data_IF_794465251371
#
_entry.id   IF_794465251371
#
_cell.length_a   1.000
_cell.length_b   1.000
_cell.length_c   1.000
_cell.angle_alpha   90.00
_cell.angle_beta   90.00
_cell.angle_gamma   90.00
#
_symmetry.space_group_name_H-M   'P 1'
#
loop_
_entity.id
_entity.type
_entity.pdbx_description
1 polymer ?
#
# COMPACT_ATOMS: atom_id res chain seq x y z
N UNK A 1 -25.15 -29.59 -6.16
CA UNK A 1 -23.90 -28.97 -6.24
C UNK A 1 -23.65 -27.32 -6.62
N UNK A 2 -24.17 -26.61 -5.48
CA UNK A 2 -24.18 -25.11 -6.03
C UNK A 2 -22.61 -24.90 -6.23
N UNK A 3 -22.69 -23.93 -7.57
CA UNK A 3 -21.34 -23.90 -8.07
C UNK A 3 -20.55 -22.07 -6.93
N UNK A 4 -19.89 -22.84 -6.18
CA UNK A 4 -19.32 -21.48 -5.05
C UNK A 4 -19.43 -20.09 -6.33
N UNK A 5 -20.13 -19.53 -5.91
CA UNK A 5 -20.04 -17.88 -6.58
C UNK A 5 -19.10 -17.39 -5.68
N UNK A 6 -17.93 -17.22 -6.34
CA UNK A 6 -16.34 -16.42 -5.72
C UNK A 6 -17.13 -14.65 -6.19
N UNK A 7 -17.51 -14.36 -5.13
CA UNK A 7 -17.17 -12.90 -4.72
C UNK A 7 -15.80 -12.14 -4.79
N UNK A 8 -15.31 -11.83 -5.70
CA UNK A 8 -13.98 -10.90 -5.88
C UNK A 8 -13.91 -10.06 -4.69
N UNK A 9 -12.85 -10.15 -4.11
CA UNK A 9 -12.62 -9.52 -2.76
C UNK A 9 -12.27 -7.90 -2.97
N UNK A 10 -12.96 -7.11 -2.38
CA UNK A 10 -13.29 -5.23 -2.53
C UNK A 10 -11.47 -4.98 -3.04
N UNK A 11 -10.41 -5.58 -2.59
CA UNK A 11 -8.98 -5.06 -2.76
C UNK A 11 -8.15 -5.45 -3.46
N UNK A 12 -9.11 -6.65 -4.46
CA UNK A 12 -8.33 -7.68 -5.21
C UNK A 12 -8.78 -6.72 -7.06
N UNK A 13 -7.40 -6.81 -7.81
CA UNK A 13 -7.87 -6.90 -8.87
C UNK A 13 -7.31 -5.49 -9.57
N UNK A 14 -6.42 -5.18 -9.22
CA UNK A 14 -4.81 -4.38 -9.38
C UNK A 14 -4.79 -4.52 -11.08
N UNK A 15 -4.86 -3.24 -11.80
CA UNK A 15 -4.62 -3.60 -13.38
C UNK A 15 -2.91 -3.27 -13.44
N UNK A 16 -2.41 -2.81 -12.75
CA UNK A 16 -0.94 -2.36 -13.26
C UNK A 16 -0.04 -4.04 -13.30
N UNK A 17 0.77 -3.91 -14.53
CA UNK A 17 2.33 -4.96 -14.89
C UNK A 17 2.90 -4.23 -13.59
N UNK A 18 3.97 -5.14 -12.92
CA UNK A 18 4.03 -5.15 -11.49
C UNK A 18 5.59 -4.89 -11.62
N UNK A 19 5.69 -5.17 -13.20
CA UNK A 19 7.16 -5.21 -13.42
C UNK A 19 8.18 -5.78 -12.92
N UNK A 20 8.05 -7.14 -12.42
CA UNK A 20 8.52 -7.52 -11.36
C UNK A 20 10.28 -8.18 -12.14
N UNK A 21 10.77 -8.38 -13.18
CA UNK A 21 12.15 -8.13 -13.80
C UNK A 21 12.78 -6.59 -13.86
N UNK A 22 12.07 -5.77 -14.31
CA UNK A 22 12.36 -4.42 -14.02
C UNK A 22 12.47 -3.63 -12.45
N UNK A 23 12.35 -4.10 -11.43
CA UNK A 23 12.18 -3.80 -10.37
C UNK A 23 13.88 -3.84 -10.02
N UNK A 24 14.62 -4.97 -10.36
CA UNK A 24 15.67 -5.07 -10.24
C UNK A 24 16.92 -3.86 -10.95
N UNK A 25 16.73 -3.52 -12.25
CA UNK A 25 17.40 -2.73 -12.89
C UNK A 25 17.26 -0.96 -12.18
N UNK A 26 18.14 -1.07 -11.63
CA UNK A 26 18.48 0.56 -10.84
C UNK A 26 18.35 1.55 -12.06
N UNK A 27 19.29 1.55 -13.03
CA UNK A 27 19.40 2.92 -14.18
C UNK A 27 17.97 2.76 -14.77
N UNK A 28 16.65 2.01 -14.99
CA UNK A 28 15.60 2.09 -15.68
C UNK A 28 14.66 2.67 -14.35
N UNK A 29 15.09 1.94 -12.95
CA UNK A 29 14.13 2.76 -11.60
C UNK A 29 14.58 4.26 -11.42
N UNK A 30 15.07 4.57 -11.61
CA UNK A 30 15.90 6.17 -11.61
C UNK A 30 15.40 6.83 -12.95
N UNK A 31 15.85 6.42 -14.09
CA UNK A 31 15.07 6.76 -15.47
C UNK A 31 13.46 7.40 -14.97
N UNK A 32 12.81 5.78 -14.54
CA UNK A 32 11.26 6.07 -14.41
C UNK A 32 11.17 7.07 -13.14
N UNK A 33 11.62 7.36 -12.29
CA UNK A 33 11.72 7.63 -11.08
C UNK A 33 11.68 9.69 -11.87
N UNK A 34 12.33 9.99 -12.48
CA UNK A 34 12.64 11.50 -12.95
C UNK A 34 11.66 11.58 -14.48
N UNK A 35 10.88 10.60 -14.78
CA UNK A 35 10.27 10.65 -16.16
C UNK A 35 8.82 11.25 -16.00
N UNK A 36 8.78 12.41 -16.43
CA UNK A 36 7.57 13.54 -16.64
C UNK A 36 6.79 12.66 -16.78
N UNK A 37 6.40 11.57 -17.66
CA UNK A 37 5.20 10.62 -17.62
C UNK A 37 4.60 9.51 -16.36
N UNK A 38 5.96 9.62 -15.32
CA UNK A 38 5.51 8.48 -14.51
C UNK A 38 4.59 9.67 -13.29
N UNK A 39 3.97 8.61 -12.29
CA UNK A 39 2.91 9.29 -10.99
C UNK A 39 2.66 8.86 -10.35
N UNK A 40 2.76 9.49 -9.53
CA UNK A 40 3.04 9.44 -7.67
C UNK A 40 1.97 9.36 -6.59
N UNK A 41 1.66 8.18 -6.16
CA UNK A 41 0.80 8.11 -5.72
C UNK A 41 1.33 8.58 -4.02
N UNK A 42 1.06 10.09 -2.99
CA UNK A 42 1.43 10.41 -1.91
C UNK A 42 0.39 9.71 -0.99
N UNK A 43 1.73 9.14 0.81
CA UNK A 43 0.96 8.64 1.30
C UNK A 43 1.73 9.43 2.58
N UNK A 44 0.75 9.73 3.60
CA UNK A 44 1.01 10.53 4.71
C UNK A 44 1.17 9.82 6.06
N UNK A 45 1.40 9.21 6.97
CA UNK A 45 1.47 8.14 7.94
C UNK A 45 0.44 6.92 7.69
N UNK A 46 0.36 6.53 6.29
CA UNK A 46 -0.28 5.33 5.45
C UNK A 46 -1.62 5.79 5.20
N UNK A 47 -1.44 7.15 5.44
CA UNK A 47 -3.36 7.75 4.71
C UNK A 47 -2.75 8.30 2.83
N UNK A 48 -3.10 7.59 1.95
CA UNK A 48 -2.87 7.60 1.15
C UNK A 48 -3.89 9.03 0.63
N UNK A 49 -3.43 9.82 -0.71
CA UNK A 49 -3.57 11.44 -0.80
C UNK A 49 -5.15 10.81 -1.81
N UNK A 50 -6.07 11.21 -1.36
CA UNK A 50 -7.62 10.73 -2.30
C UNK A 50 -7.93 12.62 -2.92
N UNK A 51 -8.41 12.60 -4.02
CA UNK A 51 -9.09 13.71 -5.17
C UNK A 51 -10.60 13.48 -4.46
N UNK A 52 -10.84 14.34 -4.11
CA UNK A 52 -12.41 14.95 -3.51
C UNK A 52 -12.93 15.25 -5.19
N UNK A 53 -13.75 14.31 -4.85
CA UNK A 53 -15.11 14.32 -6.71
C UNK A 53 -16.27 14.06 -6.13
N UNK A 54 -17.24 13.78 -6.90
CA UNK A 54 -18.60 13.25 -6.83
C UNK A 54 -18.02 11.49 -6.41
N UNK A 55 -17.20 11.42 -7.26
CA UNK A 55 -16.59 9.62 -6.99
C UNK A 55 -14.42 9.55 -6.25
N UNK A 56 -14.72 9.52 -5.29
CA UNK A 56 -12.95 9.71 -5.13
C UNK A 56 -12.34 9.06 -5.47
N UNK A 57 -10.87 9.19 -5.95
CA UNK A 57 -10.20 8.07 -6.67
C UNK A 57 -8.74 8.88 -6.41
N UNK A 58 -7.64 7.76 -6.32
CA UNK A 58 -6.47 8.75 -5.90
C UNK A 58 -5.54 9.27 -6.33
N UNK A 59 -4.99 10.32 -5.42
CA UNK A 59 -4.33 11.80 -6.51
C UNK A 59 -3.08 11.26 -6.74
N UNK A 60 -3.10 10.73 -8.04
CA UNK A 60 -1.72 10.83 -8.88
C UNK A 60 -1.14 12.07 -9.13
N UNK A 61 0.06 12.34 -8.54
CA UNK A 61 0.56 13.53 -8.89
C UNK A 61 1.71 12.99 -9.96
N UNK A 62 1.87 14.05 -10.67
CA UNK A 62 3.24 13.88 -11.40
C UNK A 62 4.93 14.01 -10.72
N UNK A 63 5.54 13.18 -10.87
CA UNK A 63 6.80 13.03 -10.44
C UNK A 63 7.51 14.10 -10.72
N UNK A 64 7.42 15.26 -11.43
CA UNK A 64 8.34 16.10 -10.89
C UNK A 64 8.00 17.06 -9.96
N UNK A 65 6.41 16.74 -9.94
CA UNK A 65 6.09 18.17 -8.78
C UNK A 65 6.35 17.37 -7.49
N UNK A 66 7.07 16.39 -6.87
CA UNK A 66 7.18 15.89 -5.83
C UNK A 66 8.50 15.02 -5.72
N UNK A 67 9.67 15.16 -6.47
CA UNK A 67 11.21 14.63 -6.85
C UNK A 67 11.63 15.23 -5.54
N UNK A 68 11.93 16.21 -4.95
CA UNK A 68 12.80 16.35 -3.74
C UNK A 68 12.07 15.20 -2.18
N UNK A 69 10.85 14.88 -2.34
CA UNK A 69 10.49 14.00 -1.63
C UNK A 69 11.24 12.75 -1.68
N UNK A 70 11.60 12.20 -3.11
CA UNK A 70 11.94 10.62 -3.18
C UNK A 70 13.24 10.29 -2.19
N UNK A 71 14.02 11.55 -2.12
CA UNK A 71 15.22 11.92 -1.21
C UNK A 71 14.86 11.61 0.20
N UNK A 72 14.11 11.71 0.74
CA UNK A 72 13.55 11.76 1.78
C UNK A 72 12.36 10.25 2.58
N UNK A 73 12.29 10.22 1.57
CA UNK A 73 10.63 9.21 2.18
C UNK A 73 11.01 8.06 1.41
N UNK A 74 9.80 7.02 2.24
CA UNK A 74 10.43 5.29 1.67
C UNK A 74 9.10 5.67 0.12
N UNK A 75 9.45 4.99 -0.80
CA UNK A 75 8.77 5.28 -1.74
C UNK A 75 9.25 3.41 -2.66
N UNK A 76 8.33 2.93 -3.53
CA UNK A 76 7.96 1.74 -4.17
C UNK A 76 7.52 1.72 -5.62
N UNK A 77 7.84 1.29 -6.31
CA UNK A 77 7.48 1.29 -7.93
C UNK A 77 6.10 0.86 -7.44
N UNK A 78 4.90 0.74 -8.01
CA UNK A 78 3.41 0.13 -7.71
C UNK A 78 3.25 -0.80 -8.81
N UNK A 79 3.83 -0.27 -10.29
CA UNK A 79 3.75 -1.19 -11.63
C UNK A 79 4.02 0.05 -12.99
N UNK A 80 3.18 -0.95 -14.30
CA UNK A 80 3.05 0.04 -15.14
C UNK A 80 2.29 -0.27 -15.68
N UNK A 81 1.61 0.93 -16.28
CA UNK A 81 0.62 0.97 -17.55
C UNK A 81 0.74 1.54 -18.64
N UNK A 82 0.70 0.69 -19.61
CA UNK A 82 1.58 1.25 -20.40
C UNK A 82 3.12 1.42 -20.05
N UNK A 83 3.70 2.98 -20.98
CA UNK A 83 4.91 3.64 -20.56
C UNK A 83 4.81 4.14 -19.17
N UNK A 84 3.36 4.56 -18.19
CA UNK A 84 3.74 5.15 -17.43
C UNK A 84 3.91 4.56 -15.79
N UNK A 85 4.83 5.06 -15.19
CA UNK A 85 5.07 4.15 -13.71
C UNK A 85 4.60 4.97 -12.88
N UNK A 86 4.29 3.87 -11.85
CA UNK A 86 2.66 4.50 -10.75
C UNK A 86 4.00 4.07 -9.43
N UNK A 87 4.45 5.05 -8.83
CA UNK A 87 4.93 4.77 -7.74
C UNK A 87 4.13 4.96 -6.23
N UNK A 88 4.60 4.56 -5.32
CA UNK A 88 4.31 4.91 -3.87
C UNK A 88 5.40 5.89 -3.39
N UNK A 89 5.04 6.61 -2.19
CA UNK A 89 5.90 7.71 -1.58
C UNK A 89 5.09 7.95 -0.39
N UNK A 90 5.92 7.50 0.65
CA UNK A 90 5.63 8.27 2.19
C UNK A 90 6.23 9.42 2.45
N UNK A 91 5.46 10.32 2.53
CA UNK A 91 5.98 11.49 3.07
C UNK A 91 6.33 12.11 4.39
N UNK A 92 6.04 11.34 5.31
CA UNK A 92 5.86 11.50 6.97
C UNK A 92 5.99 10.46 7.59
N UNK A 93 7.16 10.66 8.47
CA UNK A 93 6.97 9.31 9.92
C UNK A 93 5.92 10.32 10.87
N UNK A 94 5.60 9.69 11.95
CA UNK A 94 5.01 10.00 12.97
C UNK A 94 5.45 11.13 13.80
N UNK A 95 4.82 11.68 13.72
CA UNK A 95 4.60 13.72 14.29
C UNK A 95 5.86 15.00 13.20
N UNK A 96 5.47 14.44 12.05
CA UNK A 96 5.68 15.22 10.96
C UNK A 96 4.32 15.89 10.55
N UNK A 97 4.28 17.00 10.39
CA UNK A 97 2.98 18.13 9.67
C UNK A 97 2.93 17.19 8.31
N UNK A 98 2.09 16.94 7.95
CA UNK A 98 1.10 16.66 7.08
C UNK A 98 1.96 18.12 5.66
N UNK A 99 2.18 17.52 4.37
CA UNK A 99 2.67 18.46 3.18
C UNK A 99 1.61 19.05 2.87
N UNK A 100 1.26 20.01 2.22
CA UNK A 100 0.35 20.90 1.71
C UNK A 100 0.33 20.50 0.62
N UNK A 101 -0.66 19.81 0.25
CA UNK A 101 -0.67 18.99 -1.27
C UNK A 101 -2.48 18.64 -1.28
N UNK A 102 -3.18 20.03 -0.58
CA UNK A 102 -4.89 20.56 -0.41
C UNK A 102 -5.28 20.68 -2.12
N UNK A 103 -4.18 20.99 -2.97
CA UNK A 103 -4.61 20.99 -4.12
C UNK A 103 -4.99 20.10 -5.40
N UNK A 104 -4.40 18.84 -4.23
CA UNK A 104 -4.09 17.71 -5.48
C UNK A 104 -5.80 16.60 -4.59
N UNK A 105 -5.92 17.17 -2.88
CA UNK A 105 -6.87 15.87 -2.61
C UNK A 105 -6.78 16.55 -1.40
N UNK A 106 -7.01 14.87 -0.46
CA UNK A 106 -6.92 15.25 0.95
C UNK A 106 -6.38 13.57 1.38
N UNK A 107 -5.51 13.33 2.57
CA UNK A 107 -4.87 12.51 2.57
C UNK A 107 -6.29 12.10 3.97
N UNK A 108 -6.56 10.98 3.31
CA UNK A 108 -7.73 9.89 3.84
C UNK A 108 -7.67 8.43 4.48
N UNK A 109 -8.09 7.85 5.84
CA UNK A 109 -7.63 6.76 5.91
C UNK A 109 -8.55 5.54 5.03
N UNK A 110 -8.36 5.03 4.84
CA UNK A 110 -8.75 4.15 3.41
C UNK A 110 -9.80 3.24 3.49
N UNK A 111 -10.00 3.04 5.23
CA UNK A 111 -11.78 2.81 5.58
C UNK A 111 -12.93 3.28 5.04
N UNK A 112 -12.38 4.65 5.56
CA UNK A 112 -13.38 5.55 4.94
C UNK A 112 -14.09 5.57 3.82
N UNK A 113 -12.75 5.90 2.44
CA UNK A 113 -13.05 5.55 1.51
C UNK A 113 -12.80 4.19 0.79
N UNK A 114 -12.68 3.53 1.05
CA UNK A 114 -13.00 2.04 0.35
C UNK A 114 -14.30 1.39 -0.11
N UNK A 115 -15.27 1.29 0.42
CA UNK A 115 -16.62 1.28 -0.12
C UNK A 115 -16.85 1.73 -1.06
N UNK A 116 -16.38 3.49 -1.40
CA UNK A 116 -16.97 3.86 -2.56
C UNK A 116 -16.23 3.92 -3.30
N UNK A 117 -15.34 3.86 -3.42
CA UNK A 117 -13.70 3.80 -4.39
C UNK A 117 -14.27 2.41 -5.66
N UNK A 118 -13.71 3.14 -6.83
CA UNK A 118 -13.83 2.08 -8.27
C UNK A 118 -12.68 0.97 -7.57
N UNK A 119 -12.97 -0.22 -7.87
CA UNK A 119 -12.79 -1.50 -7.67
C UNK A 119 -11.15 -1.30 -7.74
N UNK A 120 -10.13 -0.73 -9.30
CA UNK A 120 -9.06 -1.07 -9.13
C UNK A 120 -8.45 0.41 -8.82
N UNK A 121 -9.22 0.96 -8.66
CA UNK A 121 -8.33 2.12 -7.86
C UNK A 121 -8.28 2.02 -5.60
N UNK A 122 -9.51 0.93 -5.25
CA UNK A 122 -9.46 0.63 -4.14
C UNK A 122 -8.13 -0.87 -3.93
N UNK A 123 -7.83 -1.52 -4.96
CA UNK A 123 -7.02 -2.21 -4.99
C UNK A 123 -5.21 -1.64 -4.96
N UNK A 124 -5.49 -0.26 -5.82
CA UNK A 124 -4.50 0.47 -5.90
C UNK A 124 -3.58 0.66 -4.65
N UNK A 125 -5.05 1.51 -3.75
CA UNK A 125 -4.75 2.44 -2.61
C UNK A 125 -4.25 1.33 -1.27
N UNK A 126 -5.07 0.03 -1.64
CA UNK A 126 -4.51 -1.04 -0.65
C UNK A 126 -3.74 -1.41 -0.75
N UNK A 127 -2.94 -1.67 -2.06
CA UNK A 127 -1.77 -2.02 -2.32
C UNK A 127 -0.43 -1.23 -1.78
N UNK A 128 -0.26 -0.45 -2.36
CA UNK A 128 0.59 1.02 -1.83
C UNK A 128 0.40 1.14 -0.09
N UNK A 129 -0.82 1.41 0.46
CA UNK A 129 -0.98 1.01 1.59
C UNK A 129 -0.12 0.06 2.51
N UNK A 130 -0.58 -1.33 1.86
CA UNK A 130 -0.08 -2.59 2.21
C UNK A 130 1.62 -2.28 2.82
N UNK A 131 1.89 -1.96 1.08
CA UNK A 131 3.73 -2.01 1.27
C UNK A 131 4.27 -0.47 2.05
N UNK A 132 3.77 0.57 2.32
CA UNK A 132 4.26 1.75 2.98
C UNK A 132 4.18 1.31 4.40
N UNK A 133 3.05 0.75 5.18
CA UNK A 133 3.25 0.07 6.10
C UNK A 133 4.28 -1.44 6.28
N UNK A 134 4.47 -2.01 5.74
CA UNK A 134 5.30 -2.70 5.53
C UNK A 134 6.87 -1.90 5.55
N UNK A 135 7.83 -1.06 4.93
CA UNK A 135 8.49 -0.19 5.19
C UNK A 135 8.77 0.25 6.19
N UNK A 136 7.65 0.94 6.87
CA UNK A 136 7.84 1.47 8.27
C UNK A 136 8.04 0.82 9.28
N UNK A 137 7.48 -0.57 9.48
CA UNK A 137 7.41 -1.75 10.25
C UNK A 137 9.07 -2.26 10.00
N UNK A 138 9.68 -2.26 9.10
CA UNK A 138 11.33 -3.09 8.32
C UNK A 138 11.84 -2.16 8.18
N UNK A 139 12.29 -1.04 8.73
CA UNK A 139 12.97 0.31 9.19
C UNK A 139 14.95 -0.55 9.82
N UNK A 140 14.70 -1.78 11.05
CA UNK A 140 15.69 -2.08 11.59
C UNK A 140 15.31 -3.73 11.11
N UNK A 141 16.27 -4.79 11.42
CA UNK A 141 16.11 -6.38 10.99
C UNK A 141 16.24 -7.06 12.06
N UNK A 142 15.32 -7.65 12.09
CA UNK A 142 14.69 -8.51 12.81
C UNK A 142 15.62 -9.09 13.48
N UNK A 143 16.61 -9.26 12.91
CA UNK A 143 17.37 -10.69 13.49
C UNK A 143 18.99 -9.98 14.44
N UNK A 144 19.18 -8.71 13.90
CA UNK A 144 20.57 -7.92 14.46
C UNK A 144 20.55 -6.42 14.52
N UNK A 145 19.20 -5.82 14.68
CA UNK A 145 18.62 -4.89 15.15
C UNK A 145 19.34 -3.96 14.17
N UNK A 146 20.42 -4.16 13.37
CA UNK A 146 20.61 -3.31 12.03
C UNK A 146 19.77 -2.40 11.34
N UNK A 147 19.27 -0.95 10.99
CA UNK A 147 19.17 -0.60 9.85
C UNK A 147 18.87 -1.33 8.30
N UNK A 148 18.00 -1.35 7.84
CA UNK A 148 17.43 -2.04 6.58
C UNK A 148 17.51 -0.89 5.25
N UNK A 149 18.09 -1.18 4.14
CA UNK A 149 17.65 -0.75 3.23
C UNK A 149 16.71 -0.76 2.56
N UNK A 150 16.05 -0.28 0.95
CA UNK A 150 15.27 -0.45 0.38
C UNK A 150 16.06 -0.89 -0.80
N UNK A 151 15.60 -1.96 -1.29
CA UNK A 151 15.84 -2.75 -2.63
C UNK A 151 14.65 -3.03 -3.83
N UNK A 152 15.13 -3.38 -5.05
CA UNK A 152 13.87 -3.69 -6.04
C UNK A 152 13.07 -3.28 -6.18
N UNK A 153 13.18 -1.56 -6.06
CA UNK A 153 12.22 -0.93 -6.53
C UNK A 153 10.85 -1.04 -5.10
N UNK A 154 11.63 -1.16 -3.95
CA UNK A 154 10.70 -0.79 -2.84
C UNK A 154 10.18 -2.35 -2.47
N UNK A 155 10.38 -3.64 -2.79
CA UNK A 155 9.50 -4.42 -2.75
C UNK A 155 10.67 -5.87 -1.85
N UNK A 156 12.16 -5.12 -1.82
CA UNK A 156 12.90 -6.14 -0.65
C UNK A 156 13.24 -4.72 0.09
N UNK A 157 13.61 -5.74 1.66
CA UNK A 157 14.29 -4.73 2.34
C UNK A 157 15.85 -5.11 3.00
N UNK A 158 17.07 -4.68 2.55
CA UNK A 158 18.15 -5.96 3.07
C UNK A 158 18.84 -5.23 4.32
N UNK A 159 18.98 -5.92 5.36
CA UNK A 159 20.03 -5.44 6.56
C UNK A 159 21.47 -4.92 5.52
N UNK A 160 21.84 -3.58 6.58
CA UNK A 160 23.07 -3.01 6.37
C UNK A 160 24.29 -3.36 6.88
N UNK A 161 23.99 -4.12 7.62
CA UNK A 161 25.19 -5.04 8.58
C UNK A 161 25.91 -6.17 7.51
N UNK A 162 27.23 -6.08 7.09
CA UNK A 162 27.37 -7.26 6.17
C UNK A 162 27.54 -8.47 6.70
N UNK A 163 27.91 -8.56 7.82
CA UNK A 163 27.82 -9.70 8.22
C UNK A 163 26.34 -10.91 8.59
N UNK A 164 25.37 -10.21 8.42
CA UNK A 164 24.08 -10.46 8.55
C UNK A 164 23.37 -10.65 7.27
N UNK A 165 23.33 -9.32 6.53
CA UNK A 165 22.67 -9.75 4.72
C UNK A 165 21.25 -9.87 4.93
N UNK A 166 20.92 -9.83 5.59
CA UNK A 166 19.43 -10.86 5.46
C UNK A 166 18.24 -9.93 4.77
N UNK A 167 18.02 -10.70 3.98
CA UNK A 167 16.54 -9.88 3.24
C UNK A 167 15.72 -10.17 3.39
N UNK A 168 14.58 -9.32 3.68
CA UNK A 168 13.36 -8.84 4.32
C UNK A 168 12.47 -8.83 3.11
N UNK A 169 11.20 -9.27 2.98
CA UNK A 169 9.88 -9.41 2.25
C UNK A 169 8.80 -9.28 2.79
N UNK A 170 7.73 -8.24 1.90
CA UNK A 170 6.42 -8.08 2.19
C UNK A 170 5.72 -9.55 2.64
N UNK A 171 5.43 -9.60 3.97
CA UNK A 171 4.62 -11.14 4.07
C UNK A 171 3.14 -10.33 3.21
N UNK A 172 2.85 -11.76 3.02
CA UNK A 172 1.09 -12.16 2.74
C UNK A 172 0.77 -13.47 3.12
N UNK A 173 0.06 -13.03 4.58
CA UNK A 173 -0.11 -14.57 5.62
C UNK A 173 -1.85 -14.45 5.00
N UNK A 174 -1.91 -16.16 4.27
CA UNK A 174 -3.44 -16.40 4.28
C UNK A 174 -4.07 -15.92 5.12
N UNK A 175 -5.78 -15.25 5.67
CA UNK A 175 -6.48 -15.25 6.17
C UNK A 175 -7.51 -15.65 5.84
N UNK A 176 -8.44 -16.03 6.52
CA UNK A 176 -9.77 -16.70 6.05
C UNK A 176 -10.91 -15.99 7.27
N UNK A 177 -12.06 -15.72 6.91
CA UNK A 177 -13.44 -15.46 7.56
C UNK A 177 -14.40 -16.72 7.58
N UNK A 178 -15.05 -17.27 8.80
CA UNK A 178 -15.22 -18.73 8.53
C UNK A 178 -17.00 -17.74 9.26
N UNK A 179 -17.80 -18.45 9.19
CA UNK A 179 -18.82 -18.48 9.38
C UNK A 179 -19.78 -19.60 9.92
N UNK A 180 -19.72 -20.06 11.36
CA UNK A 180 -20.14 -21.58 11.87
C UNK A 180 -21.56 -21.23 12.07
N UNK A 181 -22.22 -22.29 11.77
CA UNK A 181 -23.87 -22.30 11.52
C UNK A 181 -24.50 -24.09 12.40
N UNK A 182 -25.20 -23.88 12.74
CA UNK A 182 -26.10 -25.04 13.59
C UNK A 182 -27.64 -24.76 13.44
N UNK A 183 -28.33 -24.85 12.16
CA UNK A 183 -29.55 -24.71 11.79
C UNK A 183 -29.81 -23.64 11.51
N UNK A 184 -30.51 -22.77 12.52
CA UNK A 184 -30.81 -21.07 12.11
C UNK A 184 -29.94 -20.61 12.87
N UNK A 185 -29.09 -20.81 13.43
CA UNK A 185 -28.45 -20.14 14.33
C UNK A 185 -26.49 -19.81 13.81
N UNK A 186 -25.92 -18.75 13.96
CA UNK A 186 -24.54 -18.65 13.63
C UNK A 186 -23.65 -17.95 14.99
N UNK A 187 -22.33 -18.82 15.14
CA UNK A 187 -21.86 -18.73 16.12
C UNK A 187 -20.73 -16.93 15.71
N UNK A 188 -21.37 -16.03 16.12
CA UNK A 188 -20.35 -14.60 16.41
C UNK A 188 -19.70 -14.45 17.36
N UNK A 189 -18.62 -13.57 17.09
CA UNK A 189 -17.54 -13.38 18.31
C UNK A 189 -18.09 -11.84 18.49
N UNK A 190 -17.36 -11.58 20.06
CA UNK A 190 -17.73 -9.84 20.09
C UNK A 190 -16.30 -9.45 21.16
N UNK A 191 -15.41 -8.68 20.66
CA UNK A 191 -14.13 -8.08 21.52
C UNK A 191 -14.96 -6.97 22.92
N UNK A 192 -14.76 -6.75 24.09
CA UNK A 192 -14.86 -5.64 24.94
C UNK A 192 -15.05 -4.28 24.45
N UNK A 193 -13.82 -4.34 23.34
CA UNK A 193 -13.50 -3.04 23.25
C UNK A 193 -14.17 -2.50 22.10
N UNK A 194 -15.56 -3.38 21.32
CA UNK A 194 -16.22 -2.89 20.08
C UNK A 194 -17.30 -2.41 21.24
N UNK A 195 -18.31 -1.71 19.92
CA UNK A 195 -18.88 -0.97 20.28
C UNK A 195 -20.31 -2.10 20.79
N UNK A 196 -21.19 -1.67 21.19
CA UNK A 196 -22.62 -2.19 21.65
C UNK A 196 -22.72 -2.44 20.35
N UNK A 197 -23.72 -3.97 20.68
CA UNK A 197 -24.18 -4.66 19.29
C UNK A 197 -23.50 -4.91 18.08
N UNK A 198 -21.99 -4.54 18.14
CA UNK A 198 -20.74 -4.70 16.91
C UNK A 198 -20.50 -6.35 16.96
N UNK A 199 -20.98 -7.19 16.12
CA UNK A 199 -20.11 -8.32 16.34
C UNK A 199 -19.55 -8.70 15.09
N UNK A 200 -18.45 -10.15 15.15
CA UNK A 200 -18.25 -9.98 14.04
C UNK A 200 -18.24 -12.12 14.22
N UNK A 201 -17.80 -12.90 12.67
CA UNK A 201 -17.32 -13.94 12.41
C UNK A 201 -16.13 -14.55 12.99
N UNK A 202 -16.03 -15.54 12.84
CA UNK A 202 -14.53 -16.08 13.03
C UNK A 202 -13.83 -15.86 12.12
#
# INVERSE_FOLDING_TARGET
>A
MVKPTSIPNAYAGGALDRAHRMRRDRAWLHERLLHPGSAVLPLWQGQPLIRQAEAPAPALIGASEISAAFEKGDWALLGVAGDQAVFALELGLSGAEAPDLSRFGTFTELRQVGPILAREDAALLAYARGLMLWHGRNRFCGACGAPTRSEEGGHQRRCTNEACAIPHFPRTDPAVIMLVTSGDKALLGRQSAWPSGMHSTL
#
